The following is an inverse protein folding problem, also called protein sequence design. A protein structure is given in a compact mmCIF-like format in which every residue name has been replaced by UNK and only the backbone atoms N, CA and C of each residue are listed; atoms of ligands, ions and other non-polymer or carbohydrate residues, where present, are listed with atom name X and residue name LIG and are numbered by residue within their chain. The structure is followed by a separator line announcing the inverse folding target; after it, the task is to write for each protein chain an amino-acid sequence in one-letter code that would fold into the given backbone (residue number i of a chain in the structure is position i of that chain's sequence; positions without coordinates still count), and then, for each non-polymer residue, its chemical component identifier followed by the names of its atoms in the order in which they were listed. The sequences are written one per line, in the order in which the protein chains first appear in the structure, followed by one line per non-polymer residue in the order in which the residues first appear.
data_IF_350892169698
#
_entry.id   IF_350892169698
#
_cell.length_a   1.000
_cell.length_b   1.000
_cell.length_c   1.000
_cell.angle_alpha   90.00
_cell.angle_beta   90.00
_cell.angle_gamma   90.00
#
_symmetry.space_group_name_H-M   'P 1'
#
loop_
_entity.id
_entity.type
_entity.pdbx_description
1 polymer ?
#
# COMPACT_ATOMS: atom_id res chain seq x y z
N UNK A 1 3.66 3.56 22.16
CA UNK A 1 4.49 4.34 20.42
C UNK A 1 3.89 3.60 19.45
N UNK A 2 3.53 4.06 17.98
CA UNK A 2 2.71 3.80 16.94
C UNK A 2 3.13 2.52 16.38
N UNK A 3 2.69 1.76 15.84
CA UNK A 3 3.73 0.32 15.18
C UNK A 3 3.05 0.60 13.62
N UNK A 4 3.92 0.48 12.80
CA UNK A 4 3.82 0.40 11.41
C UNK A 4 4.30 -0.88 10.44
N UNK A 5 3.26 -1.04 9.61
CA UNK A 5 3.57 -2.47 8.68
C UNK A 5 4.04 -1.04 7.38
N UNK A 6 4.71 -1.77 6.33
CA UNK A 6 5.08 -1.68 5.44
C UNK A 6 4.79 -2.34 4.18
N UNK A 7 4.65 -2.00 2.96
CA UNK A 7 4.14 -3.11 2.04
C UNK A 7 4.78 -2.26 0.58
N UNK A 8 5.39 -3.09 -0.63
CA UNK A 8 5.70 -2.41 -1.67
C UNK A 8 4.77 -3.16 -2.47
N UNK A 9 4.40 -1.52 -3.68
CA UNK A 9 3.52 -2.25 -4.65
C UNK A 9 4.05 -1.89 -6.30
N UNK A 10 3.83 -2.88 -6.81
CA UNK A 10 4.83 -2.38 -8.44
C UNK A 10 3.76 -2.29 -9.44
N UNK A 11 3.35 -1.33 -9.65
CA UNK A 11 2.24 -1.14 -10.83
C UNK A 11 3.03 -0.99 -12.20
N UNK A 12 2.88 -1.95 -12.77
CA UNK A 12 3.92 -1.88 -14.54
C UNK A 12 2.20 -0.99 -15.19
N UNK A 13 3.25 -0.30 -16.20
CA UNK A 13 2.20 1.02 -16.82
C UNK A 13 3.27 1.28 -18.16
N UNK A 14 2.20 0.48 -18.88
CA UNK A 14 2.41 0.57 -20.57
C UNK A 14 1.69 0.80 -21.30
N UNK A 15 -0.22 1.40 -20.93
CA UNK A 15 -0.69 1.62 -21.45
C UNK A 15 -1.90 3.10 -20.81
N UNK A 16 -2.61 3.13 -21.28
CA UNK A 16 -3.26 3.98 -20.13
C UNK A 16 -4.61 3.38 -19.74
N UNK A 17 -4.81 2.26 -19.82
CA UNK A 17 -5.71 1.23 -19.19
C UNK A 17 -4.94 0.62 -17.69
N UNK A 18 -3.63 0.48 -17.75
CA UNK A 18 -3.08 0.22 -16.99
C UNK A 18 -2.87 1.40 -15.47
N UNK A 19 -3.26 2.52 -15.89
CA UNK A 19 -3.62 3.50 -14.72
C UNK A 19 -4.85 3.33 -14.32
N UNK A 20 -5.67 2.99 -14.95
CA UNK A 20 -6.92 2.25 -14.26
C UNK A 20 -6.62 1.23 -12.96
N UNK A 21 -5.98 0.08 -13.50
CA UNK A 21 -5.97 -1.15 -12.58
C UNK A 21 -4.91 -0.60 -11.32
N UNK A 22 -3.89 0.33 -11.99
CA UNK A 22 -2.80 1.10 -11.03
C UNK A 22 -3.75 1.85 -9.80
N UNK A 23 -5.01 2.51 -10.27
CA UNK A 23 -5.82 3.36 -9.65
C UNK A 23 -6.76 2.46 -8.58
N UNK A 24 -7.04 1.30 -9.31
CA UNK A 24 -7.99 0.48 -8.84
C UNK A 24 -7.39 -0.12 -7.20
N UNK A 25 -6.00 -0.80 -7.30
CA UNK A 25 -4.96 -1.80 -6.55
C UNK A 25 -4.79 -0.45 -5.45
N UNK A 26 -4.17 0.88 -5.44
CA UNK A 26 -4.23 1.69 -4.61
C UNK A 26 -5.40 1.86 -3.78
N UNK A 27 -6.43 1.64 -4.27
CA UNK A 27 -7.83 2.22 -3.84
C UNK A 27 -8.51 0.93 -2.78
N UNK A 28 -7.94 -0.22 -3.43
CA UNK A 28 -8.49 -1.68 -2.56
C UNK A 28 -7.31 -1.30 -1.33
N UNK A 29 -6.09 -0.69 -2.02
CA UNK A 29 -4.87 -1.20 -0.11
C UNK A 29 -5.70 0.30 1.07
N UNK A 30 -6.18 1.40 0.02
CA UNK A 30 -6.33 2.36 0.85
C UNK A 30 -7.94 2.39 2.03
N UNK A 31 -8.69 1.00 0.66
CA UNK A 31 -9.64 0.73 2.37
C UNK A 31 -9.38 0.03 3.25
N UNK A 32 -8.27 -0.79 2.92
CA UNK A 32 -7.54 -1.73 4.06
C UNK A 32 -6.29 -0.97 4.96
N UNK A 33 -6.40 0.40 4.59
CA UNK A 33 -5.69 1.23 5.64
C UNK A 33 -4.33 1.45 5.49
N UNK A 34 -3.74 1.23 4.28
CA UNK A 34 -2.75 1.97 3.46
C UNK A 34 -2.67 3.11 2.72
N UNK A 35 -1.06 3.79 3.47
CA UNK A 35 -1.05 5.05 2.89
C UNK A 35 0.26 5.00 2.07
N UNK A 36 0.02 5.56 0.81
CA UNK A 36 1.11 5.53 -0.21
C UNK A 36 2.05 7.12 0.80
N UNK A 37 3.57 6.54 0.74
CA UNK A 37 4.27 7.42 1.70
C UNK A 37 5.11 7.98 0.13
N UNK A 38 5.43 7.45 -0.67
CA UNK A 38 6.22 7.74 -1.87
C UNK A 38 5.31 6.58 -3.47
N UNK A 39 5.86 7.79 -4.32
CA UNK A 39 5.83 6.91 -5.72
C UNK A 39 6.76 6.91 -6.46
N UNK A 40 7.37 6.01 -6.94
CA UNK A 40 8.58 6.44 -8.33
C UNK A 40 8.29 5.82 -9.58
N UNK A 41 8.64 6.64 -10.22
CA UNK A 41 8.43 5.96 -11.65
C UNK A 41 9.88 5.06 -12.13
N UNK A 42 9.78 4.09 -12.63
CA UNK A 42 10.63 3.46 -13.71
C UNK A 42 10.20 2.95 -14.87
N UNK A 43 11.52 2.53 -15.30
CA UNK A 43 11.63 2.12 -16.71
C UNK A 43 9.89 0.95 -17.09
N UNK A 44 9.48 0.58 -16.34
CA UNK A 44 8.30 -0.05 -16.52
C UNK A 44 7.09 0.37 -15.86
N UNK A 45 7.09 1.35 -14.94
CA UNK A 45 5.47 1.53 -13.84
C UNK A 45 6.13 2.52 -13.25
N UNK A 46 4.96 1.99 -12.40
CA UNK A 46 5.40 2.82 -10.75
C UNK A 46 5.77 2.16 -9.64
N UNK A 47 6.54 2.06 -8.55
CA UNK A 47 6.82 1.42 -7.38
C UNK A 47 6.04 2.55 -6.37
N UNK A 48 4.71 1.99 -5.67
CA UNK A 48 4.58 2.77 -4.67
C UNK A 48 4.90 2.00 -2.75
N UNK A 49 5.78 3.20 -2.74
CA UNK A 49 6.04 2.35 -1.21
C UNK A 49 4.69 2.89 -0.55
N UNK A 50 3.96 1.78 0.29
CA UNK A 50 3.03 1.83 1.22
C UNK A 50 3.37 1.52 2.88
N UNK A 51 2.73 2.51 3.73
CA UNK A 51 2.56 2.40 5.26
C UNK A 51 1.41 2.09 6.23
N UNK A 52 0.78 1.02 6.67
CA UNK A 52 -0.35 0.94 7.65
C UNK A 52 -0.16 1.14 9.10
N UNK A 53 -0.40 1.62 9.65
CA UNK A 53 -0.84 2.09 11.31
C UNK A 53 -0.83 0.61 11.90
N UNK A 54 -0.72 -0.48 12.72
CA UNK A 54 -1.28 -1.52 13.40
C UNK A 54 -1.68 -0.95 14.95
N UNK A 55 -2.30 -1.66 14.81
CA UNK A 55 -3.35 -1.88 16.60
C UNK A 55 -1.86 -2.22 16.76
N UNK A 56 -2.07 -1.51 18.45
CA UNK A 56 -1.31 -2.59 19.68
C UNK A 56 -2.05 -3.25 20.07
N UNK A 57 -1.82 -4.75 19.80
CA UNK A 57 -3.03 -5.78 19.86
C UNK A 57 -3.11 -5.52 21.81
N UNK A 58 -4.23 -5.23 22.38
CA UNK A 58 -4.07 -5.63 23.65
C UNK A 58 -4.20 -7.49 24.26
N UNK A 59 -2.76 -7.69 24.26
CA UNK A 59 -2.54 -9.17 24.59
C UNK A 59 -3.60 -9.75 25.27
N UNK A 60 -4.64 -10.68 24.18
CA UNK A 60 -5.72 -11.46 25.39
C UNK A 60 -5.42 -11.81 26.02
N UNK A 61 -5.87 -11.78 27.05
CA UNK A 61 -5.54 -12.50 28.26
C UNK A 61 -5.93 -14.08 28.17
N UNK A 62 -4.82 -14.96 28.75
CA UNK A 62 -5.11 -16.36 28.37
C UNK A 62 -6.47 -16.45 29.61
N UNK A 63 -7.20 -17.27 29.31
CA UNK A 63 -8.16 -18.16 30.09
C UNK A 63 -8.56 -19.36 29.43
#
# INVERSE_FOLDING_TARGET
MKRFEYDILFCKVKKQKDYEDMRRALNERGAEGWEVISAEAGDYGYTAFLKREVADRPTETAT
#
